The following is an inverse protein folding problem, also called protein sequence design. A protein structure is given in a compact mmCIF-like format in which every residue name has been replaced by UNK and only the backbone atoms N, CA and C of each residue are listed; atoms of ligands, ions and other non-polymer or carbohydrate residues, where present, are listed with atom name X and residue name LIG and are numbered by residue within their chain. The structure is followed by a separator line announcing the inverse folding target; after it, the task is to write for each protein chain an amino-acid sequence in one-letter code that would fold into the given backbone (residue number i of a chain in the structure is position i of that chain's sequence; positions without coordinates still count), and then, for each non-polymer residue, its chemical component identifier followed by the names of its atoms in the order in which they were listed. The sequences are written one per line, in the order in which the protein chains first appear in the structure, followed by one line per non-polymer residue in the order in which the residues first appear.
data_IF_942731065643
#
_entry.id   IF_942731065643
#
_cell.length_a   1.000
_cell.length_b   1.000
_cell.length_c   1.000
_cell.angle_alpha   90.00
_cell.angle_beta   90.00
_cell.angle_gamma   90.00
#
_symmetry.space_group_name_H-M   'P 1'
#
loop_
_entity.id
_entity.type
_entity.pdbx_description
1 polymer ?
#
# COMPACT_ATOMS: atom_id res chain seq x y z
N UNK A 1 8.20 22.18 0.48
CA UNK A 1 6.60 22.31 1.11
C UNK A 1 6.47 20.92 1.67
N UNK A 2 6.81 19.69 0.99
CA UNK A 2 6.39 18.28 0.97
C UNK A 2 7.34 18.11 2.43
N UNK A 3 8.75 18.70 2.58
CA UNK A 3 9.69 18.43 4.04
C UNK A 3 8.56 18.89 5.43
N UNK A 4 8.30 20.07 5.18
CA UNK A 4 7.23 20.69 6.36
C UNK A 4 6.21 19.80 6.55
N UNK A 5 5.36 19.50 5.53
CA UNK A 5 3.91 18.60 5.58
C UNK A 5 4.33 17.16 6.31
N UNK A 6 5.52 16.77 5.98
CA UNK A 6 6.19 15.51 6.56
C UNK A 6 6.29 15.34 8.09
N UNK A 7 6.85 16.83 8.05
CA UNK A 7 6.82 16.92 9.73
C UNK A 7 5.88 17.11 10.63
N UNK A 8 4.91 17.80 10.17
CA UNK A 8 3.75 18.43 11.07
C UNK A 8 3.06 16.80 11.22
N UNK A 9 3.44 15.98 10.09
CA UNK A 9 2.16 14.56 10.37
C UNK A 9 2.71 13.68 11.17
N UNK A 10 4.24 14.04 11.78
CA UNK A 10 4.89 13.46 12.98
C UNK A 10 5.61 11.92 12.65
N UNK A 11 5.61 12.05 10.74
CA UNK A 11 6.34 10.47 10.19
C UNK A 11 7.68 10.84 10.31
N UNK A 12 8.81 10.75 11.70
CA UNK A 12 9.95 11.19 11.94
C UNK A 12 10.63 9.63 11.48
N UNK A 13 10.13 9.08 10.86
CA UNK A 13 11.32 7.59 10.33
C UNK A 13 12.74 7.64 9.93
N UNK A 14 13.61 6.81 10.60
CA UNK A 14 14.68 6.90 10.11
C UNK A 14 14.95 6.98 8.85
N UNK A 15 13.99 6.72 7.73
CA UNK A 15 14.14 6.92 6.40
C UNK A 15 14.18 8.20 6.03
N UNK A 16 13.45 9.03 6.79
CA UNK A 16 13.20 10.43 6.73
C UNK A 16 14.49 11.53 7.23
N UNK A 17 14.99 11.06 8.31
CA UNK A 17 16.03 11.57 8.97
C UNK A 17 17.33 11.42 7.73
N UNK A 18 17.72 10.08 7.24
CA UNK A 18 18.51 9.88 6.47
C UNK A 18 18.96 10.38 5.14
N UNK A 19 17.54 10.80 4.68
CA UNK A 19 17.19 11.98 2.76
C UNK A 19 17.43 12.80 3.77
N UNK A 20 17.54 13.44 4.54
CA UNK A 20 17.32 15.31 5.33
C UNK A 20 19.10 15.17 5.72
N UNK A 21 19.91 14.14 6.42
CA UNK A 21 20.97 13.95 6.18
C UNK A 21 22.22 14.10 5.11
N UNK A 22 21.45 13.09 4.08
CA UNK A 22 22.00 13.53 2.88
C UNK A 22 22.37 14.62 1.90
N UNK A 23 20.92 14.99 2.05
CA UNK A 23 20.88 16.13 1.14
C UNK A 23 21.45 17.69 1.69
N UNK A 24 21.46 17.35 2.80
CA UNK A 24 22.62 18.30 3.87
C UNK A 24 24.15 18.05 3.87
N UNK A 25 24.55 16.69 3.64
CA UNK A 25 25.93 16.51 3.09
C UNK A 25 26.33 16.74 1.73
N UNK A 26 25.46 16.70 0.49
CA UNK A 26 26.00 17.40 -0.36
C UNK A 26 25.61 19.05 -0.37
N UNK A 27 24.76 19.46 0.28
CA UNK A 27 24.57 20.69 -0.27
C UNK A 27 25.73 21.66 0.59
N UNK A 28 26.29 21.14 2.03
CA UNK A 28 27.37 21.38 2.80
C UNK A 28 28.81 21.29 1.93
N UNK A 29 28.84 20.10 1.38
CA UNK A 29 29.87 20.02 0.31
C UNK A 29 30.71 20.78 -1.09
N UNK A 30 29.03 21.22 -1.49
CA UNK A 30 29.19 21.85 -2.73
C UNK A 30 29.52 23.52 -2.27
N UNK A 31 28.24 23.85 -0.88
CA UNK A 31 28.98 25.37 -0.03
C UNK A 31 30.35 25.30 0.13
N UNK A 32 30.92 24.45 1.02
CA UNK A 32 32.30 24.03 0.96
C UNK A 32 33.29 24.44 -0.34
N UNK A 33 32.72 23.75 -1.00
CA UNK A 33 33.64 24.29 -2.17
C UNK A 33 33.75 25.32 -2.68
N UNK A 34 32.67 25.96 -3.00
CA UNK A 34 32.56 27.44 -3.52
C UNK A 34 33.48 28.48 -2.50
N UNK A 35 32.97 28.18 -0.81
CA UNK A 35 33.91 29.03 -0.16
C UNK A 35 35.13 28.85 -0.57
N UNK A 36 36.16 27.68 -0.60
CA UNK A 36 37.15 27.42 -0.39
C UNK A 36 37.64 27.93 -1.74
N UNK A 37 37.05 27.74 -2.77
CA UNK A 37 37.56 28.78 -4.14
C UNK A 37 37.66 29.67 -4.32
N UNK A 38 36.48 30.96 -3.39
CA UNK A 38 36.42 31.95 -3.28
C UNK A 38 37.53 32.47 -2.64
N UNK A 39 38.16 31.57 -1.57
CA UNK A 39 38.93 32.56 -0.93
C UNK A 39 40.64 31.88 -1.26
N UNK A 40 40.81 31.07 -2.48
CA UNK A 40 41.97 30.63 -2.68
C UNK A 40 42.11 30.88 -4.11
N UNK A 41 42.96 31.82 -4.62
CA UNK A 41 42.80 32.27 -6.22
C UNK A 41 44.37 31.34 -6.79
N UNK A 42 44.76 30.21 -5.74
CA UNK A 42 45.73 29.31 -6.29
C UNK A 42 45.36 27.75 -6.22
N UNK A 43 44.71 27.07 -7.16
CA UNK A 43 44.78 25.80 -7.51
C UNK A 43 45.73 24.89 -6.95
N UNK A 44 46.34 24.83 -5.89
CA UNK A 44 47.20 23.38 -5.66
C UNK A 44 46.46 22.12 -5.60
N UNK A 45 47.06 21.18 -6.76
CA UNK A 45 46.80 20.16 -7.57
C UNK A 45 46.21 19.19 -5.86
N UNK A 46 46.25 19.41 -5.07
CA UNK A 46 45.66 18.50 -3.51
C UNK A 46 44.59 18.73 -3.64
N UNK A 47 44.16 20.04 -3.98
CA UNK A 47 43.07 20.66 -3.99
C UNK A 47 41.74 19.89 -5.15
N UNK A 48 41.87 19.74 -6.41
CA UNK A 48 41.83 18.53 -7.19
C UNK A 48 41.11 17.50 -6.81
N UNK A 49 42.18 16.39 -6.40
CA UNK A 49 42.24 15.59 -5.82
C UNK A 49 41.23 15.36 -5.12
N UNK A 50 41.04 16.35 -3.43
CA UNK A 50 39.83 16.19 -2.60
C UNK A 50 38.94 16.70 -3.61
N UNK A 51 38.55 17.41 -4.27
CA UNK A 51 36.88 17.46 -5.06
C UNK A 51 37.00 15.89 -5.91
N UNK A 52 37.92 15.66 -5.97
CA UNK A 52 37.67 14.00 -7.16
C UNK A 52 36.93 12.96 -6.21
N UNK A 53 37.53 13.10 -5.28
CA UNK A 53 37.34 12.15 -4.02
C UNK A 53 35.68 12.05 -3.10
N UNK A 54 35.46 13.75 -3.18
CA UNK A 54 34.77 13.89 -2.45
C UNK A 54 33.25 13.54 -4.01
N UNK A 55 33.46 14.15 -4.83
CA UNK A 55 32.68 13.50 -5.97
C UNK A 55 32.40 12.30 -6.22
N UNK A 56 33.38 11.45 -6.12
CA UNK A 56 33.31 9.78 -5.84
C UNK A 56 32.35 9.39 -5.08
N UNK A 57 32.77 9.66 -3.59
CA UNK A 57 31.79 9.19 -2.59
C UNK A 57 30.45 9.31 -2.56
N UNK A 58 30.08 10.99 -3.25
CA UNK A 58 28.67 11.57 -3.23
C UNK A 58 27.96 10.35 -4.71
N UNK A 59 28.82 10.18 -5.50
CA UNK A 59 28.61 9.10 -6.78
C UNK A 59 27.66 7.82 -6.01
N UNK A 60 28.98 7.38 -5.57
CA UNK A 60 28.89 5.97 -4.92
C UNK A 60 27.60 5.77 -3.81
N UNK A 61 27.35 7.45 -2.94
CA UNK A 61 26.36 7.11 -2.04
C UNK A 61 24.60 7.13 -2.56
N UNK A 62 24.51 7.71 -4.14
CA UNK A 62 23.67 8.18 -4.98
C UNK A 62 23.53 6.39 -5.58
N UNK A 63 24.09 5.87 -6.08
CA UNK A 63 24.13 4.66 -6.27
C UNK A 63 23.87 3.55 -5.43
N UNK A 64 24.53 3.90 -3.82
CA UNK A 64 23.97 2.59 -2.91
C UNK A 64 22.12 3.22 -2.78
N UNK A 65 22.13 4.30 -2.51
CA UNK A 65 20.68 4.78 -2.28
C UNK A 65 19.82 4.26 -3.26
N UNK A 66 20.24 3.83 -4.85
CA UNK A 66 19.04 3.43 -5.93
C UNK A 66 18.68 2.21 -5.17
N UNK A 67 20.28 1.20 -4.70
CA UNK A 67 19.83 -0.11 -4.67
C UNK A 67 19.26 -0.09 -3.17
N UNK A 68 19.37 0.71 -2.30
CA UNK A 68 19.03 0.10 -0.66
C UNK A 68 16.99 0.79 -0.87
N UNK A 69 16.66 1.58 -1.41
CA UNK A 69 15.41 2.03 -1.68
C UNK A 69 14.24 0.93 -2.59
N UNK A 70 15.09 0.05 -3.62
CA UNK A 70 14.52 -0.91 -4.47
C UNK A 70 13.71 -0.20 -5.39
N UNK A 71 13.57 -0.91 -6.24
CA UNK A 71 12.75 -0.83 -7.92
C UNK A 71 11.41 0.36 -7.57
N UNK A 72 11.19 1.84 -8.19
CA UNK A 72 10.04 2.42 -7.67
C UNK A 72 8.98 1.50 -9.02
N UNK A 73 9.34 0.82 -9.92
CA UNK A 73 8.24 -0.15 -10.49
C UNK A 73 7.37 -1.02 -9.36
N UNK A 74 8.40 -1.79 -8.50
CA UNK A 74 8.07 -2.89 -7.69
C UNK A 74 7.00 -2.12 -6.46
N UNK A 75 7.46 -0.68 -5.87
CA UNK A 75 6.34 0.15 -4.85
C UNK A 75 5.32 0.19 -5.39
N UNK A 76 5.46 0.56 -6.69
CA UNK A 76 4.00 0.65 -7.40
C UNK A 76 2.92 0.20 -7.83
N UNK A 77 3.77 -1.22 -8.19
CA UNK A 77 2.63 -2.56 -8.26
C UNK A 77 2.42 -3.05 -6.34
N UNK A 78 3.11 -2.54 -5.58
CA UNK A 78 2.38 -2.98 -3.78
C UNK A 78 1.79 -1.84 -3.88
N UNK A 79 1.25 -1.04 -4.41
CA UNK A 79 0.49 0.41 -3.85
C UNK A 79 -1.10 -0.47 -4.94
N UNK A 80 -0.77 -0.81 -6.00
CA UNK A 80 -2.00 -1.73 -6.64
C UNK A 80 -2.24 -2.92 -5.91
N UNK A 81 -1.58 -3.87 -5.03
CA UNK A 81 -2.06 -4.91 -4.86
C UNK A 81 -2.42 -4.21 -3.28
N UNK A 82 -2.28 -3.57 -2.66
CA UNK A 82 -2.49 -3.42 -1.04
C UNK A 82 -3.99 -2.29 -1.75
N UNK A 83 -4.11 -1.69 -2.87
CA UNK A 83 -5.46 -1.06 -2.90
C UNK A 83 -6.68 -2.09 -2.97
N UNK A 84 -5.99 -3.31 -4.06
CA UNK A 84 -6.81 -4.24 -4.84
C UNK A 84 -7.93 -4.71 -3.29
N UNK A 85 -6.74 -5.28 -1.96
CA UNK A 85 -6.92 -5.42 -0.71
C UNK A 85 -7.94 -5.13 -0.66
N UNK A 86 -7.45 -3.17 -0.03
CA UNK A 86 -9.05 -2.29 0.43
C UNK A 86 -10.49 -2.73 -0.11
N UNK A 87 -9.91 -2.35 -1.70
CA UNK A 87 -11.43 -2.61 -2.48
C UNK A 87 -12.10 -3.96 -1.72
N UNK A 88 -11.46 -5.01 -2.19
CA UNK A 88 -12.47 -6.34 -1.90
C UNK A 88 -12.80 -6.21 -0.10
N UNK A 89 -11.92 -5.64 0.69
CA UNK A 89 -12.61 -5.53 2.20
C UNK A 89 -13.84 -4.69 2.15
N UNK A 90 -13.80 -3.50 1.13
CA UNK A 90 -14.89 -2.78 0.96
C UNK A 90 -16.12 -3.33 0.58
N UNK A 91 -15.68 -4.48 -0.64
CA UNK A 91 -16.97 -5.09 -1.39
C UNK A 91 -17.68 -6.06 -0.07
N UNK A 92 -16.51 -7.40 0.24
CA UNK A 92 -16.96 -7.64 1.70
C UNK A 92 -17.48 -6.91 2.63
N UNK A 93 -17.24 -5.75 3.55
CA UNK A 93 -18.44 -5.41 3.90
C UNK A 93 -19.49 -4.66 3.34
N UNK A 94 -19.84 -4.23 2.13
CA UNK A 94 -20.83 -4.20 1.72
C UNK A 94 -21.75 -5.49 1.47
N UNK A 95 -21.34 -6.58 0.83
CA UNK A 95 -21.90 -7.40 1.06
C UNK A 95 -22.24 -8.17 2.29
N UNK A 96 -21.70 -8.15 3.75
CA UNK A 96 -22.75 -7.89 4.78
C UNK A 96 -24.04 -7.25 5.29
N UNK A 97 -23.86 -5.71 4.89
CA UNK A 97 -25.17 -5.23 4.53
C UNK A 97 -25.93 -5.25 4.28
N UNK A 98 -25.63 -5.76 2.58
CA UNK A 98 -26.55 -6.03 1.97
C UNK A 98 -27.49 -7.18 2.27
N UNK A 99 -26.95 -8.35 2.86
CA UNK A 99 -26.58 -9.63 3.54
C UNK A 99 -27.95 -9.18 5.31
N UNK A 100 -27.47 -8.39 5.80
CA UNK A 100 -28.34 -7.99 6.83
C UNK A 100 -29.43 -7.40 6.87
N UNK A 101 -29.52 -6.53 5.74
CA UNK A 101 -30.65 -5.85 4.85
C UNK A 101 -32.08 -6.78 4.11
N UNK A 102 -31.20 -7.76 3.83
CA UNK A 102 -32.14 -8.56 2.45
C UNK A 102 -31.87 -9.85 3.06
N UNK A 103 -31.63 -10.77 3.84
CA UNK A 103 -31.22 -11.91 4.21
C UNK A 103 -30.77 -12.71 3.32
N UNK A 104 -30.38 -11.99 1.94
CA UNK A 104 -29.90 -12.79 1.05
C UNK A 104 -28.70 -12.51 0.34
N UNK A 105 -27.72 -12.75 -0.51
CA UNK A 105 -26.85 -12.62 -0.86
C UNK A 105 -27.18 -12.25 -2.30
N UNK A 106 -26.04 -10.95 -2.39
CA UNK A 106 -26.40 -10.33 -4.12
C UNK A 106 -26.23 -11.39 -5.35
N UNK A 107 -26.73 -11.63 -6.26
CA UNK A 107 -26.56 -11.43 -7.72
C UNK A 107 -25.18 -11.76 -8.16
N UNK A 108 -24.82 -10.45 -8.15
CA UNK A 108 -23.47 -9.67 -8.52
C UNK A 108 -23.58 -8.47 -8.18
N UNK A 109 -22.41 -8.07 -8.22
CA UNK A 109 -21.51 -6.78 -7.58
C UNK A 109 -22.63 -5.65 -7.60
N UNK A 110 -23.00 -5.12 -8.97
CA UNK A 110 -23.92 -4.33 -9.39
C UNK A 110 -25.21 -4.06 -8.70
N UNK A 111 -25.45 -5.28 -8.27
CA UNK A 111 -27.11 -5.15 -7.20
C UNK A 111 -26.48 -4.53 -5.70
N UNK A 112 -24.71 -3.98 -5.57
CA UNK A 112 -24.54 -3.61 -4.48
C UNK A 112 -24.39 -1.69 -4.48
N UNK A 113 -24.36 -1.57 -5.79
CA UNK A 113 -24.45 0.02 -5.90
C UNK A 113 -25.74 0.69 -5.60
N UNK A 114 -25.67 1.58 -4.70
CA UNK A 114 -26.31 2.26 -4.19
C UNK A 114 -26.56 3.80 -4.25
N UNK A 115 -27.04 4.38 -5.02
CA UNK A 115 -27.15 5.69 -5.40
C UNK A 115 -27.45 6.72 -4.41
N UNK A 116 -28.29 6.08 -2.84
CA UNK A 116 -28.35 6.90 -1.88
C UNK A 116 -27.04 7.06 -1.00
N UNK A 117 -26.76 5.89 -0.47
CA UNK A 117 -24.98 5.62 -0.18
C UNK A 117 -23.83 6.20 -0.90
N UNK A 118 -24.54 6.07 -1.90
CA UNK A 118 -23.05 6.79 -2.48
C UNK A 118 -22.12 5.37 -2.72
N UNK A 119 -22.56 4.39 -2.09
CA UNK A 119 -21.86 3.40 -2.71
C UNK A 119 -22.20 2.18 -4.50
N UNK A 120 -20.38 2.54 -4.76
CA UNK A 120 -20.40 1.86 -6.60
C UNK A 120 -19.03 1.05 -6.10
N UNK A 121 -19.51 -0.54 -6.84
CA UNK A 121 -19.06 -1.28 -6.43
C UNK A 121 -17.03 -1.26 -7.08
N UNK A 122 -15.78 -1.28 -6.13
CA UNK A 122 -14.48 -0.66 -6.93
C UNK A 122 -14.54 -1.75 -7.94
N UNK A 123 -13.84 -1.16 -9.21
CA UNK A 123 -12.81 -1.85 -9.82
C UNK A 123 -11.38 -1.75 -9.93
N UNK A 124 -10.58 -2.70 -10.72
CA UNK A 124 -9.15 -3.08 -10.37
C UNK A 124 -8.35 -1.30 -10.95
N UNK A 125 -7.37 -0.93 -10.10
CA UNK A 125 -6.93 0.40 -9.68
C UNK A 125 -6.00 0.84 -11.24
N UNK A 126 -5.46 -0.51 -11.19
CA UNK A 126 -4.63 -0.77 -12.38
C UNK A 126 -5.09 -0.46 -14.19
N UNK A 127 -6.54 -1.36 -14.08
CA UNK A 127 -7.08 -1.12 -15.24
C UNK A 127 -8.09 -0.50 -15.52
N UNK A 128 -9.00 0.01 -14.07
CA UNK A 128 -9.68 0.88 -13.91
C UNK A 128 -11.27 0.54 -14.98
N UNK A 129 -11.02 -0.86 -15.41
CA UNK A 129 -12.06 -1.43 -15.87
C UNK A 129 -12.42 -2.57 -15.56
N UNK A 130 -11.41 -3.47 -15.28
CA UNK A 130 -11.68 -5.12 -14.96
C UNK A 130 -12.22 -4.97 -13.34
N UNK A 131 -13.96 -5.58 -13.40
CA UNK A 131 -14.27 -5.72 -12.10
C UNK A 131 -14.00 -6.55 -11.21
N UNK A 132 -13.77 -6.75 -9.78
CA UNK A 132 -13.36 -8.14 -8.77
C UNK A 132 -14.44 -9.33 -9.16
N UNK A 133 -14.08 -10.02 -9.18
CA UNK A 133 -14.47 -11.89 -9.23
C UNK A 133 -15.31 -11.81 -8.04
N UNK A 134 -16.49 -11.96 -8.47
CA UNK A 134 -17.51 -12.39 -7.63
C UNK A 134 -18.12 -13.62 -7.56
N UNK A 135 -18.71 -14.64 -6.93
CA UNK A 135 -19.20 -15.77 -6.75
C UNK A 135 -19.76 -15.58 -5.90
N UNK A 136 -21.39 -16.01 -6.16
CA UNK A 136 -22.25 -16.70 -4.72
C UNK A 136 -21.84 -18.13 -4.28
N UNK A 137 -21.62 -18.71 -3.26
CA UNK A 137 -21.28 -20.34 -2.83
C UNK A 137 -22.83 -20.90 -2.91
N UNK A 138 -23.43 -20.02 -1.75
CA UNK A 138 -24.46 -20.10 -1.30
C UNK A 138 -25.21 -19.06 -0.52
N UNK A 139 -26.34 -19.38 0.23
CA UNK A 139 -26.81 -18.25 0.80
C UNK A 139 -26.12 -17.24 1.58
N UNK A 140 -25.16 -17.91 2.40
CA UNK A 140 -23.93 -17.58 3.40
C UNK A 140 -23.05 -18.05 3.15
N UNK A 141 -22.44 -18.10 1.63
CA UNK A 141 -20.91 -18.58 1.53
C UNK A 141 -20.28 -17.64 0.06
N UNK A 142 -19.94 -17.06 -0.18
CA UNK A 142 -19.30 -16.21 -1.03
C UNK A 142 -17.92 -16.57 -1.32
N UNK A 143 -17.30 -16.17 -2.43
CA UNK A 143 -15.88 -16.35 -2.78
C UNK A 143 -15.50 -14.76 -3.68
N UNK A 144 -14.63 -14.09 -3.30
CA UNK A 144 -13.77 -12.69 -4.10
C UNK A 144 -13.00 -12.78 -4.31
N UNK A 145 -12.32 -12.34 -5.76
CA UNK A 145 -11.46 -12.82 -6.51
C UNK A 145 -11.01 -11.63 -7.15
N UNK A 146 -9.31 -11.30 -7.09
CA UNK A 146 -8.18 -10.45 -7.67
C UNK A 146 -7.00 -11.03 -8.36
N UNK A 147 -6.97 -10.33 -8.88
CA UNK A 147 -5.24 -10.57 -9.65
C UNK A 147 -4.43 -10.11 -9.37
N UNK A 148 -2.96 -10.29 -8.70
CA UNK A 148 -2.30 -9.83 -7.34
C UNK A 148 -1.02 -9.56 -8.24
N UNK A 149 -0.15 -8.33 -8.41
CA UNK A 149 1.12 -8.41 -9.00
C UNK A 149 2.21 -8.87 -8.61
N UNK A 150 2.37 -8.63 -7.31
CA UNK A 150 3.24 -9.50 -5.88
C UNK A 150 2.58 -10.25 -5.09
N UNK A 151 3.20 -11.19 -4.53
CA UNK A 151 3.17 -11.91 -3.07
C UNK A 151 2.91 -10.67 -1.73
N UNK A 152 1.88 -11.41 -1.08
CA UNK A 152 1.70 -10.53 -0.27
C UNK A 152 3.56 -10.02 1.12
N UNK A 153 3.20 -9.19 1.64
CA UNK A 153 4.63 -8.78 2.12
C UNK A 153 4.70 -9.98 3.79
N UNK A 154 3.25 -10.18 4.22
CA UNK A 154 2.99 -10.68 5.30
C UNK A 154 3.28 -12.54 4.74
N UNK A 155 3.34 -13.04 3.65
CA UNK A 155 4.40 -14.17 3.34
C UNK A 155 5.58 -14.42 3.81
N UNK A 156 6.18 -13.76 3.91
CA UNK A 156 7.59 -13.97 4.04
C UNK A 156 7.73 -13.71 5.65
N UNK A 157 6.44 -13.35 6.67
CA UNK A 157 6.37 -12.86 7.91
C UNK A 157 5.46 -14.28 8.70
N UNK A 158 4.93 -14.75 7.81
CA UNK A 158 3.53 -15.91 8.05
C UNK A 158 3.82 -17.08 8.89
N UNK A 159 5.45 -17.15 9.05
CA UNK A 159 5.85 -18.56 9.48
C UNK A 159 5.64 -18.37 11.66
N UNK A 160 4.61 -17.30 11.78
CA UNK A 160 5.06 -16.70 13.30
C UNK A 160 3.54 -16.18 13.81
N UNK A 161 2.69 -16.09 13.07
CA UNK A 161 1.52 -15.65 13.44
C UNK A 161 0.05 -16.44 12.56
N UNK A 162 -0.40 -17.39 12.86
CA UNK A 162 -1.42 -18.08 12.63
C UNK A 162 -2.90 -16.90 13.62
N UNK A 163 -3.05 -16.01 13.72
CA UNK A 163 -3.73 -15.45 13.67
C UNK A 163 -5.16 -16.12 13.70
N UNK A 164 -6.15 -16.95 14.96
CA UNK A 164 -7.09 -17.76 13.96
C UNK A 164 -7.90 -16.56 14.78
N UNK A 165 -8.36 -16.23 13.90
CA UNK A 165 -10.29 -15.95 14.19
C UNK A 165 -9.96 -14.07 13.88
N UNK A 166 -10.39 -13.51 12.82
CA UNK A 166 -10.51 -12.47 13.04
C UNK A 166 -11.59 -11.99 13.62
N UNK A 167 -11.81 -10.86 14.76
CA UNK A 167 -12.45 -10.61 16.01
C UNK A 167 -13.98 -10.77 15.76
N UNK A 168 -14.26 -10.50 14.28
CA UNK A 168 -15.70 -10.04 13.97
C UNK A 168 -16.67 -11.14 13.13
N UNK A 169 -16.60 -12.09 13.32
CA UNK A 169 -17.12 -13.29 12.28
C UNK A 169 -17.06 -13.63 11.21
N UNK A 170 -15.91 -13.19 10.37
CA UNK A 170 -15.25 -13.38 9.04
C UNK A 170 -14.17 -13.54 9.13
N UNK A 171 -13.38 -14.05 8.49
CA UNK A 171 -11.65 -14.46 8.54
C UNK A 171 -11.39 -13.17 7.55
N UNK A 172 -10.66 -12.52 8.13
CA UNK A 172 -9.96 -11.29 7.81
C UNK A 172 -8.65 -11.82 6.96
N UNK A 173 -8.14 -13.07 6.68
CA UNK A 173 -6.85 -12.94 6.03
C UNK A 173 -6.95 -12.79 4.51
N UNK A 174 -6.44 -11.63 4.14
CA UNK A 174 -6.05 -11.43 2.67
C UNK A 174 -4.72 -11.64 2.04
N UNK A 175 -4.02 -12.95 2.87
CA UNK A 175 -2.64 -13.03 2.15
C UNK A 175 -2.92 -13.95 1.07
N UNK A 176 -1.87 -13.19 0.16
CA UNK A 176 -2.19 -13.74 -1.47
C UNK A 176 -0.70 -14.03 -2.00
N UNK A 177 -0.52 -14.84 -2.67
CA UNK A 177 0.73 -15.06 -4.41
C UNK A 177 0.41 -14.19 -5.15
N UNK A 178 1.36 -13.91 -5.87
CA UNK A 178 1.57 -13.36 -6.93
C UNK A 178 0.54 -14.12 -8.58
N UNK A 179 -0.28 -13.33 -9.12
CA UNK A 179 -1.02 -14.27 -9.52
C UNK A 179 -2.60 -14.31 -9.48
N UNK A 180 -3.93 -14.71 -9.14
CA UNK A 180 -5.30 -14.55 -9.39
C UNK A 180 -5.03 -15.53 -7.96
N UNK A 181 -5.91 -15.19 -7.12
CA UNK A 181 -5.93 -15.03 -5.74
C UNK A 181 -7.64 -15.06 -5.18
N UNK A 182 -8.72 -16.08 -4.94
CA UNK A 182 -9.72 -16.18 -4.45
C UNK A 182 -9.96 -16.57 -2.75
N UNK A 183 -10.90 -15.24 -2.35
CA UNK A 183 -11.23 -16.18 -1.13
C UNK A 183 -12.54 -16.05 -0.14
N UNK A 184 -13.11 -17.09 -0.06
CA UNK A 184 -14.22 -17.77 0.47
C UNK A 184 -14.25 -17.11 1.68
N UNK A 185 -15.84 -16.70 1.82
CA UNK A 185 -15.93 -16.02 3.26
C UNK A 185 -17.20 -16.77 3.17
N UNK A 186 -17.06 -16.95 4.57
CA UNK A 186 -19.09 -17.67 5.13
C UNK A 186 -19.45 -16.39 6.28
N UNK A 187 -20.33 -15.84 6.36
CA UNK A 187 -21.38 -15.48 6.96
C UNK A 187 -21.83 -15.92 8.38
N UNK A 188 -21.32 -15.74 9.33
CA UNK A 188 -21.72 -16.15 10.59
C UNK A 188 -22.99 -15.24 10.77
N UNK A 189 -24.47 -16.53 10.98
CA UNK A 189 -25.62 -15.16 11.54
C UNK A 189 -25.57 -15.32 13.22
N UNK A 190 -24.94 -15.78 14.01
CA UNK A 190 -24.81 -15.76 15.28
C UNK A 190 -24.50 -14.24 15.70
N UNK A 191 -23.36 -14.20 14.55
CA UNK A 191 -22.59 -12.49 14.78
C UNK A 191 -23.57 -11.23 14.14
N UNK A 192 -23.79 -11.83 12.85
CA UNK A 192 -24.33 -10.84 11.61
C UNK A 192 -25.75 -11.19 12.12
N UNK A 193 -26.34 -10.65 12.73
CA UNK A 193 -27.88 -11.16 12.14
C UNK A 193 -29.32 -10.15 11.57
N UNK A 194 -29.47 -10.28 11.03
CA UNK A 194 -30.49 -9.39 10.15
C UNK A 194 -31.26 -8.35 10.69
N UNK A 195 -31.44 -7.31 10.09
CA UNK A 195 -31.81 -6.37 10.97
C UNK A 195 -33.20 -6.86 10.49
N UNK A 196 -34.01 -6.17 11.80
CA UNK A 196 -35.51 -6.24 11.77
C UNK A 196 -36.19 -5.18 10.50
N UNK A 197 -36.98 -6.12 9.55
CA UNK A 197 -37.65 -5.07 8.82
C UNK A 197 -38.48 -3.82 9.61
N UNK A 198 -38.94 -3.06 9.89
CA UNK A 198 -39.99 -2.38 10.41
C UNK A 198 -41.28 -2.60 9.71
N UNK A 199 -42.36 -3.03 10.57
CA UNK A 199 -43.58 -3.27 10.26
C UNK A 199 -44.30 -1.97 9.94
N UNK A 200 -44.48 -1.63 9.07
CA UNK A 200 -45.40 -0.46 8.19
C UNK A 200 -47.26 -1.08 8.25
#
# INVERSE_FOLDING_TARGET
VTLINNFLQGDLTIRFLLKVVAVLFVAGSIFWYYISDLKHQNETKKMRYFAYVITIIIAAGIVAGFFAVGSPMRERLSRFDSQRVQDLQMIQNELLYYWQAKNRLPKNLAELDDDIRGFTAPSDPETKTTQYGYEMLSSERFKLCAVFSLPSRSLNKAVESVSPRGGYGIDENWTHKEGQACFSRTIDKDYFKPRPVPAY
#
